data_IF_250490745144
#
_entry.id   IF_250490745144
#
_cell.length_a   1.000
_cell.length_b   1.000
_cell.length_c   1.000
_cell.angle_alpha   90.00
_cell.angle_beta   90.00
_cell.angle_gamma   90.00
#
_symmetry.space_group_name_H-M   'P 1'
#
loop_
_entity.id
_entity.type
_entity.pdbx_description
1 polymer ?
#
# COMPACT_ATOMS: atom_id res chain seq x y z
N UNK A 1 8.02 -6.02 -25.51
CA UNK A 1 7.48 -6.18 -24.54
C UNK A 1 8.69 -6.21 -22.51
N UNK A 2 8.51 -5.02 -22.60
CA UNK A 2 9.21 -4.95 -20.90
C UNK A 2 9.11 -6.02 -20.47
N UNK A 3 10.24 -6.67 -19.58
CA UNK A 3 9.90 -7.61 -18.85
C UNK A 3 9.70 -7.04 -17.09
N UNK A 4 8.00 -6.73 -17.53
CA UNK A 4 7.37 -6.01 -16.46
C UNK A 4 7.78 -6.78 -14.77
N UNK A 5 8.71 -6.71 -13.81
CA UNK A 5 9.10 -6.86 -12.60
C UNK A 5 7.88 -7.08 -11.95
N UNK A 6 7.75 -8.07 -10.58
CA UNK A 6 6.70 -7.87 -9.02
C UNK A 6 6.37 -6.56 -8.85
N UNK A 7 7.42 -5.66 -8.82
CA UNK A 7 7.68 -4.43 -8.27
C UNK A 7 6.59 -3.62 -9.77
N UNK A 8 7.04 -3.41 -10.18
CA UNK A 8 6.41 -2.96 -11.24
C UNK A 8 4.84 -2.81 -11.43
N UNK A 9 4.44 -4.32 -11.40
CA UNK A 9 2.77 -3.78 -11.13
C UNK A 9 2.13 -4.09 -9.62
N UNK A 10 3.13 -4.19 -8.96
CA UNK A 10 2.68 -3.59 -7.50
C UNK A 10 2.62 -1.61 -7.48
N UNK A 11 3.71 -1.30 -7.82
CA UNK A 11 3.54 0.66 -8.12
C UNK A 11 1.82 0.56 -9.12
N UNK A 12 2.34 -0.05 -10.18
CA UNK A 12 1.16 0.11 -10.83
C UNK A 12 0.05 -0.20 -10.45
N UNK A 13 -0.39 -0.83 -9.33
CA UNK A 13 -1.64 -1.23 -8.45
C UNK A 13 -2.01 -0.71 -7.75
N UNK A 14 -0.83 0.07 -6.60
CA UNK A 14 -0.71 1.24 -5.52
C UNK A 14 -1.37 2.41 -6.11
N UNK A 15 -0.97 2.73 -7.82
CA UNK A 15 -1.53 4.26 -8.38
C UNK A 15 -3.04 4.09 -8.83
N UNK A 16 -3.40 2.83 -9.37
CA UNK A 16 -5.07 2.89 -9.54
C UNK A 16 -5.54 2.54 -8.28
N UNK A 17 -4.88 2.31 -7.25
CA UNK A 17 -6.01 2.49 -6.15
C UNK A 17 -5.94 3.85 -5.74
N UNK A 18 -5.09 3.99 -5.06
CA UNK A 18 -4.56 6.00 -5.14
C UNK A 18 -6.01 6.85 -5.68
N UNK A 19 -6.04 6.89 -7.12
CA UNK A 19 -6.46 7.21 -7.62
C UNK A 19 -8.10 6.91 -7.77
N UNK A 20 -8.33 5.68 -7.33
CA UNK A 20 -10.08 4.78 -6.78
C UNK A 20 -10.28 5.71 -5.36
N UNK A 21 -9.48 5.72 -4.52
CA UNK A 21 -9.54 6.63 -3.16
C UNK A 21 -9.78 8.06 -3.46
N UNK A 22 -8.86 8.37 -4.10
CA UNK A 22 -9.34 9.75 -4.27
C UNK A 22 -11.05 9.78 -4.98
N UNK A 23 -11.76 9.23 -5.63
CA UNK A 23 -12.64 9.14 -6.53
C UNK A 23 -13.86 8.88 -5.35
N UNK A 24 -13.63 8.05 -4.36
CA UNK A 24 -14.18 7.52 -3.49
C UNK A 24 -14.62 8.62 -2.35
N UNK A 25 -14.00 9.48 -1.81
CA UNK A 25 -13.46 10.36 -1.18
C UNK A 25 -14.26 12.05 -1.61
N UNK A 26 -14.56 11.45 -3.12
CA UNK A 26 -14.82 13.29 -3.80
C UNK A 26 -13.98 14.20 -4.11
N UNK A 27 -12.77 13.84 -3.47
CA UNK A 27 -11.46 14.80 -3.90
C UNK A 27 -11.03 14.90 -5.78
N UNK A 28 -10.40 16.17 -5.64
CA UNK A 28 -9.71 16.33 -6.81
C UNK A 28 -8.27 16.09 -6.69
N UNK A 29 -8.24 14.92 -7.87
CA UNK A 29 -7.13 13.93 -7.73
C UNK A 29 -5.63 14.42 -7.54
N UNK A 30 -5.50 15.91 -7.86
CA UNK A 30 -4.20 16.48 -8.02
C UNK A 30 -3.44 16.77 -6.71
N UNK A 31 -4.00 17.16 -6.18
CA UNK A 31 -3.42 17.73 -4.57
C UNK A 31 -3.18 16.03 -3.67
N UNK A 32 -3.83 15.43 -3.87
CA UNK A 32 -4.63 14.06 -2.72
C UNK A 32 -3.86 13.35 -2.96
N UNK A 33 -3.59 13.12 -4.14
CA UNK A 33 -3.54 11.83 -4.83
C UNK A 33 -2.01 11.30 -3.92
N UNK A 34 -1.42 12.10 -4.21
CA UNK A 34 0.05 11.66 -3.97
C UNK A 34 0.17 11.44 -2.12
N UNK A 35 -0.48 11.92 -1.30
CA UNK A 35 -0.78 11.77 0.00
C UNK A 35 -1.48 10.34 0.36
N UNK A 36 -2.23 10.01 -0.05
CA UNK A 36 -3.29 8.66 -0.06
C UNK A 36 -1.79 7.87 -0.85
N UNK A 37 -1.19 7.76 -1.76
CA UNK A 37 -0.24 6.49 -1.97
C UNK A 37 0.64 6.56 -1.55
N UNK A 38 1.24 7.35 -0.72
CA UNK A 38 2.29 7.72 0.30
C UNK A 38 1.75 7.30 1.49
N UNK A 39 0.61 7.27 2.22
CA UNK A 39 -0.40 6.77 3.35
C UNK A 39 -0.33 4.96 2.98
N UNK A 40 -0.76 4.72 1.44
CA UNK A 40 -0.86 3.49 1.29
C UNK A 40 0.41 2.57 0.64
N UNK A 41 1.52 2.79 0.66
CA UNK A 41 2.67 2.14 0.74
C UNK A 41 3.29 1.92 1.90
N UNK A 42 2.88 3.26 3.07
CA UNK A 42 3.48 2.45 3.89
C UNK A 42 2.77 1.75 4.64
N UNK A 43 1.41 1.80 4.89
CA UNK A 43 0.55 0.65 4.95
C UNK A 43 1.19 -0.70 4.59
N UNK A 44 1.01 -0.93 3.55
CA UNK A 44 1.67 -2.42 2.72
C UNK A 44 3.03 -2.32 3.51
N UNK A 45 4.35 -1.71 4.02
CA UNK A 45 5.37 -1.54 4.29
C UNK A 45 5.39 -2.22 5.55
N UNK A 46 4.54 -1.80 6.60
CA UNK A 46 4.08 -2.30 7.50
C UNK A 46 3.25 -3.90 7.55
N UNK A 47 2.23 -4.17 6.49
CA UNK A 47 1.81 -5.46 6.36
C UNK A 47 2.75 -6.34 5.91
N UNK A 48 3.86 -6.26 4.73
CA UNK A 48 5.16 -7.40 4.46
C UNK A 48 5.98 -7.85 6.14
N UNK A 49 6.25 -6.45 6.70
CA UNK A 49 7.24 -6.52 8.10
C UNK A 49 6.46 -7.77 9.27
N UNK A 50 5.00 -7.46 9.25
CA UNK A 50 4.16 -8.18 9.95
C UNK A 50 3.70 -9.78 9.30
N UNK A 51 3.97 -9.66 7.94
CA UNK A 51 3.72 -11.21 7.50
C UNK A 51 5.49 -11.83 7.86
N UNK A 52 6.26 -11.12 7.12
CA UNK A 52 7.64 -11.61 7.27
C UNK A 52 7.97 -12.17 8.94
N UNK A 53 7.29 -11.40 10.37
CA UNK A 53 7.48 -11.59 11.33
C UNK A 53 6.75 -12.73 11.87
N UNK A 54 5.57 -12.79 11.35
CA UNK A 54 4.45 -14.22 11.25
C UNK A 54 5.52 -15.78 10.50
N UNK A 55 6.51 -15.14 9.32
CA UNK A 55 6.84 -16.46 8.89
C UNK A 55 7.69 -16.82 9.60
N UNK A 56 8.84 -15.52 10.84
CA UNK A 56 9.35 -16.41 11.30
C UNK A 56 9.54 -16.56 13.04
N UNK A 57 8.17 -16.71 12.84
CA UNK A 57 7.18 -17.24 14.18
C UNK A 57 7.88 -15.72 15.36
N UNK A 58 8.02 -15.09 14.80
CA UNK A 58 8.00 -13.84 16.19
C UNK A 58 6.67 -13.93 16.53
N UNK A 59 5.87 -13.46 17.51
CA UNK A 59 4.68 -13.25 18.52
C UNK A 59 4.33 -12.02 17.84
N UNK A 60 2.87 -12.42 16.75
CA UNK A 60 2.44 -10.64 16.81
C UNK A 60 2.20 -10.18 18.13
N UNK A 61 2.33 -8.76 18.42
CA UNK A 61 2.36 -8.11 19.53
C UNK A 61 0.30 -7.64 19.46
N UNK A 62 -0.11 -7.90 20.70
CA UNK A 62 -1.62 -7.99 20.73
C UNK A 62 -1.88 -6.35 20.36
N UNK A 63 -2.32 -5.82 19.32
CA UNK A 63 -3.12 -4.54 19.19
C UNK A 63 -4.19 -4.30 19.93
N UNK A 64 -4.33 -3.17 21.02
CA UNK A 64 -5.07 -2.99 22.08
C UNK A 64 -6.61 -2.82 21.91
N UNK A 65 -7.20 -3.60 22.15
CA UNK A 65 -8.49 -3.37 21.77
C UNK A 65 -9.04 -2.27 21.87
#
# INVERSE_FOLDING_TARGET
MLHQNSRDLFDCLMENLADQECKNRGLKSDFMHDKILDEMYEKFEYFESEVIKIENGTPVPKRDQ
#
